data_IF_043282736175
#
_entry.id   IF_043282736175
#
_cell.length_a   1.000
_cell.length_b   1.000
_cell.length_c   1.000
_cell.angle_alpha   90.00
_cell.angle_beta   90.00
_cell.angle_gamma   90.00
#
_symmetry.space_group_name_H-M   'P 1'
#
loop_
_entity.id
_entity.type
_entity.pdbx_description
1 polymer ?
#
# COMPACT_ATOMS: atom_id res chain seq x y z
N UNK A 1 41.33 -9.55 -1.38
CA UNK A 1 40.15 -9.06 -2.56
C UNK A 1 38.84 -8.85 -1.14
N UNK A 2 38.75 -6.95 -1.15
CA UNK A 2 37.57 -6.40 -0.71
C UNK A 2 36.29 -6.75 -1.36
N UNK A 3 35.68 -7.39 -1.82
CA UNK A 3 34.41 -7.42 -2.37
C UNK A 3 33.62 -5.93 -2.23
N UNK A 4 33.52 -4.76 -2.45
CA UNK A 4 32.62 -3.43 -2.05
C UNK A 4 31.54 -4.25 -1.72
N UNK A 5 30.65 -3.90 -0.61
CA UNK A 5 29.41 -4.65 -0.40
C UNK A 5 28.85 -4.17 -1.26
N UNK A 6 27.77 -4.85 -2.34
CA UNK A 6 26.58 -4.69 -2.92
C UNK A 6 25.79 -4.39 -2.15
N UNK A 7 25.52 -2.87 -2.35
CA UNK A 7 24.18 -1.96 -1.67
C UNK A 7 23.01 -2.61 -2.70
N UNK A 8 21.80 -3.34 -2.07
CA UNK A 8 21.07 -3.39 -2.58
C UNK A 8 19.76 -2.55 -2.17
N UNK A 9 19.11 -2.45 -2.89
CA UNK A 9 17.49 -1.85 -2.32
C UNK A 9 16.59 -1.89 -3.40
N UNK A 10 15.51 -2.11 -2.62
CA UNK A 10 13.84 -2.04 -3.40
C UNK A 10 13.05 -1.32 -4.10
N UNK A 11 13.43 -0.94 -5.32
CA UNK A 11 12.90 0.12 -6.22
C UNK A 11 11.49 0.00 -6.78
N UNK A 12 10.76 0.84 -6.90
CA UNK A 12 9.41 1.08 -7.47
C UNK A 12 8.93 2.14 -8.11
N UNK A 13 8.04 1.62 -9.14
CA UNK A 13 8.39 2.98 -9.99
C UNK A 13 6.62 3.06 -10.62
N UNK A 14 6.00 3.92 -10.81
CA UNK A 14 5.14 4.30 -11.38
C UNK A 14 5.28 4.10 -13.29
N UNK A 15 4.42 3.30 -13.97
CA UNK A 15 4.91 3.51 -15.39
C UNK A 15 3.74 2.93 -16.51
N UNK A 16 3.67 3.17 -17.53
CA UNK A 16 3.11 2.31 -18.39
C UNK A 16 3.68 1.28 -18.46
N UNK A 17 2.69 0.22 -18.65
CA UNK A 17 3.02 -1.25 -18.68
C UNK A 17 2.07 -1.86 -20.13
N UNK A 18 2.83 -2.26 -20.86
CA UNK A 18 2.14 -2.79 -22.36
C UNK A 18 2.01 -4.59 -22.20
N UNK A 19 0.83 -4.54 -22.36
CA UNK A 19 0.41 -5.90 -22.33
C UNK A 19 -0.07 -6.67 -24.04
N UNK A 20 -0.03 -7.65 -24.61
CA UNK A 20 -0.32 -7.89 -25.65
C UNK A 20 -1.41 -8.81 -25.06
N UNK A 21 -2.74 -8.69 -25.66
CA UNK A 21 -3.78 -9.70 -24.73
C UNK A 21 -4.20 -10.28 -26.76
N UNK A 22 -3.98 -11.55 -26.78
CA UNK A 22 -4.16 -12.22 -27.93
C UNK A 22 -3.01 -12.39 -29.03
N UNK A 23 -2.37 -11.61 -28.91
CA UNK A 23 -1.33 -11.05 -30.15
C UNK A 23 -1.69 -10.39 -30.83
N UNK A 24 -3.01 -9.82 -30.63
CA UNK A 24 -3.78 -8.51 -31.80
C UNK A 24 -3.80 -7.35 -30.91
N UNK A 25 -3.84 -7.19 -29.62
CA UNK A 25 -4.34 -6.04 -28.95
C UNK A 25 -3.26 -5.44 -28.22
N UNK A 26 -2.55 -4.33 -28.72
CA UNK A 26 -1.79 -3.94 -27.38
C UNK A 26 -2.45 -3.09 -26.42
N UNK A 27 -2.60 -3.51 -24.86
CA UNK A 27 -3.51 -2.62 -24.25
C UNK A 27 -2.63 -2.03 -23.02
N UNK A 28 -2.43 -0.61 -23.32
CA UNK A 28 -1.42 -0.45 -22.07
C UNK A 28 -2.21 0.40 -21.27
N UNK A 29 -1.58 0.12 -20.14
CA UNK A 29 -1.99 0.61 -18.46
C UNK A 29 -0.88 0.96 -17.60
N UNK A 30 -1.52 2.14 -16.68
CA UNK A 30 -0.69 2.64 -15.82
C UNK A 30 -0.98 1.53 -14.41
N UNK A 31 0.60 1.26 -13.93
CA UNK A 31 1.43 0.28 -13.06
C UNK A 31 2.00 1.29 -12.09
N UNK A 32 1.68 0.61 -10.85
CA UNK A 32 2.40 1.83 -9.56
C UNK A 32 2.86 0.22 -8.94
N UNK A 33 4.42 0.37 -9.19
CA UNK A 33 5.33 -0.75 -8.19
C UNK A 33 5.20 -0.29 -6.65
N UNK A 34 5.23 -2.10 -6.41
CA UNK A 34 4.23 -1.64 -4.89
C UNK A 34 5.35 -2.85 -4.25
N UNK A 35 5.47 -3.05 -2.82
CA UNK A 35 6.08 -3.85 -2.02
C UNK A 35 5.08 -4.26 -0.65
N UNK A 36 4.75 -5.01 -0.61
CA UNK A 36 3.54 -5.16 0.45
C UNK A 36 3.79 -6.82 1.14
N UNK A 37 3.22 -7.17 2.70
CA UNK A 37 2.84 -7.95 3.29
C UNK A 37 1.77 -8.91 2.91
N UNK A 38 1.63 -9.66 1.78
CA UNK A 38 0.82 -10.28 1.60
C UNK A 38 0.87 -11.42 0.66
N UNK A 39 -0.14 -11.83 -0.24
CA UNK A 39 0.05 -13.03 -1.53
C UNK A 39 -1.05 -12.16 -2.82
N UNK A 40 -0.33 -12.41 -3.67
CA UNK A 40 -0.73 -12.38 -4.89
C UNK A 40 -1.74 -13.72 -5.55
N UNK A 41 -3.10 -13.96 -5.87
CA UNK A 41 -3.82 -14.85 -6.34
C UNK A 41 -3.05 -14.94 -7.84
N UNK A 42 -2.77 -15.89 -8.33
CA UNK A 42 -3.03 -16.05 -9.64
C UNK A 42 -3.51 -16.78 -10.59
N UNK A 43 -4.23 -16.51 -11.66
CA UNK A 43 -4.07 -15.38 -12.83
C UNK A 43 -5.14 -14.47 -12.11
N UNK A 44 -4.61 -13.10 -12.68
CA UNK A 44 -5.57 -12.10 -12.38
C UNK A 44 -6.35 -12.00 -13.70
N UNK A 45 -7.77 -12.40 -13.70
CA UNK A 45 -8.63 -12.61 -14.94
C UNK A 45 -9.63 -11.37 -15.16
N UNK A 46 -9.19 -10.53 -14.21
CA UNK A 46 -9.95 -9.02 -15.29
C UNK A 46 -9.34 -7.74 -14.38
N UNK A 47 -10.03 -6.88 -15.13
CA UNK A 47 -9.75 -5.15 -14.79
C UNK A 47 -10.35 -4.96 -13.62
N UNK A 48 -11.65 -5.35 -13.68
CA UNK A 48 -12.65 -4.73 -12.35
C UNK A 48 -12.53 -4.30 -11.22
N UNK A 49 -11.56 -5.72 -10.62
CA UNK A 49 -11.43 -5.33 -8.81
C UNK A 49 -10.17 -5.80 -9.24
N UNK A 50 -8.52 -5.45 -9.30
CA UNK A 50 -7.88 -6.17 -9.30
C UNK A 50 -7.38 -6.48 -7.82
N UNK A 51 -7.61 -5.38 -7.43
CA UNK A 51 -7.11 -5.27 -5.55
C UNK A 51 -7.72 -6.88 -4.70
N UNK A 52 -8.86 -7.33 -5.25
CA UNK A 52 -9.37 -9.03 -4.88
C UNK A 52 -8.46 -10.09 -4.81
N UNK A 53 -7.62 -9.69 -6.00
CA UNK A 53 -6.53 -11.15 -6.04
C UNK A 53 -5.47 -10.58 -4.68
N UNK A 54 -5.19 -9.53 -4.53
CA UNK A 54 -4.39 -9.43 -3.28
C UNK A 54 -5.35 -9.46 -1.61
N UNK A 55 -4.18 -10.97 -1.52
CA UNK A 55 -4.28 -11.18 0.10
C UNK A 55 -3.26 -9.76 0.83
N UNK A 56 -3.84 -9.10 1.80
CA UNK A 56 -3.51 -7.69 2.47
C UNK A 56 -3.08 -8.23 3.65
N UNK A 57 -1.66 -8.42 4.02
CA UNK A 57 -1.28 -8.25 5.43
C UNK A 57 -0.90 -10.06 5.46
N UNK A 58 -0.53 -10.32 6.64
CA UNK A 58 0.38 -11.07 7.67
C UNK A 58 -0.22 -11.57 9.02
N UNK A 59 -0.46 -12.76 9.59
CA UNK A 59 -0.51 -12.82 10.92
C UNK A 59 0.51 -11.96 11.97
N UNK A 60 0.21 -11.02 12.51
CA UNK A 60 1.01 -10.53 13.34
C UNK A 60 0.51 -9.59 14.55
N UNK A 61 0.87 -10.09 16.27
CA UNK A 61 0.55 -9.95 17.15
C UNK A 61 0.95 -9.09 18.13
N UNK A 62 2.66 -8.37 17.66
CA UNK A 62 3.24 -7.81 18.21
C UNK A 62 2.78 -5.82 18.27
N UNK A 63 3.69 -5.32 19.28
CA UNK A 63 3.02 -3.96 19.22
C UNK A 63 4.01 -2.88 19.27
N UNK A 64 4.65 -2.85 17.72
CA UNK A 64 6.27 -2.10 17.50
C UNK A 64 5.36 -0.70 17.79
N UNK A 65 6.24 0.14 18.26
CA UNK A 65 6.05 1.83 18.58
C UNK A 65 6.15 2.60 17.24
N UNK A 66 7.28 1.93 16.21
CA UNK A 66 7.85 2.66 15.47
C UNK A 66 8.11 2.02 13.84
N UNK A 67 7.65 2.60 12.94
CA UNK A 67 8.58 1.94 11.33
C UNK A 67 9.55 2.66 11.12
N UNK A 68 10.72 2.08 11.05
CA UNK A 68 12.00 3.04 10.64
C UNK A 68 12.42 1.97 9.54
N UNK A 69 13.24 2.96 8.12
CA UNK A 69 13.34 2.63 7.14
C UNK A 69 14.36 4.05 6.62
N UNK A 70 14.83 3.50 5.55
CA UNK A 70 15.72 3.91 4.70
C UNK A 70 15.45 4.46 3.24
N UNK A 71 15.21 5.61 2.89
CA UNK A 71 14.34 5.78 1.30
C UNK A 71 15.11 6.90 0.67
N UNK A 72 14.53 6.66 -0.52
CA UNK A 72 14.80 8.00 -1.78
C UNK A 72 13.35 8.29 -2.37
N UNK A 73 12.13 9.30 -2.75
CA UNK A 73 12.34 9.60 -3.40
C UNK A 73 12.18 10.69 -4.91
N UNK A 74 11.73 10.31 -5.63
CA UNK A 74 11.56 10.61 -6.87
C UNK A 74 9.93 11.25 -7.32
N UNK A 75 9.04 12.17 -7.08
CA UNK A 75 7.67 12.85 -7.35
C UNK A 75 7.87 13.15 -8.67
N UNK A 76 6.92 12.75 -9.35
CA UNK A 76 6.39 13.28 -10.65
C UNK A 76 6.00 14.95 -10.66
N UNK A 77 6.53 15.93 -11.39
CA UNK A 77 6.11 17.18 -11.70
C UNK A 77 5.06 17.64 -11.52
N UNK A 78 4.09 16.89 -12.25
CA UNK A 78 2.77 17.07 -12.97
C UNK A 78 1.91 17.27 -11.83
N UNK A 79 1.09 18.17 -11.41
CA UNK A 79 -0.12 18.24 -10.20
C UNK A 79 -1.49 17.40 -10.62
N UNK A 80 -1.49 17.25 -12.07
CA UNK A 80 -2.46 15.82 -12.43
C UNK A 80 -2.10 14.59 -12.32
N UNK A 81 -3.24 13.59 -11.90
CA UNK A 81 -2.68 12.06 -12.39
C UNK A 81 -3.17 11.69 -13.72
N UNK A 82 -3.08 10.61 -14.26
CA UNK A 82 -3.62 9.38 -14.86
C UNK A 82 -3.83 8.74 -14.91
N UNK A 83 -4.94 8.44 -15.84
CA UNK A 83 -6.11 7.11 -15.52
C UNK A 83 -5.89 6.33 -17.19
N UNK A 84 -5.17 5.36 -17.08
CA UNK A 84 -4.95 4.27 -17.83
C UNK A 84 -5.56 2.65 -18.10
N UNK A 85 -6.20 2.45 -18.16
CA UNK A 85 -7.02 0.93 -18.28
C UNK A 85 -6.54 0.30 -19.36
N UNK A 86 -6.31 0.61 -20.60
CA UNK A 86 -5.85 -0.06 -21.42
C UNK A 86 -7.16 -0.28 -22.34
N UNK A 87 -8.19 -0.01 -22.25
CA UNK A 87 -9.27 -0.30 -22.99
C UNK A 87 -10.72 1.15 -23.24
N UNK A 88 -10.19 2.23 -22.63
CA UNK A 88 -10.58 3.41 -22.76
C UNK A 88 -9.38 4.54 -22.88
N UNK A 89 -9.58 5.79 -23.61
CA UNK A 89 -8.58 6.86 -23.73
C UNK A 89 -8.13 6.80 -22.44
N UNK A 90 -6.81 7.28 -22.49
CA UNK A 90 -6.73 7.93 -21.28
C UNK A 90 -7.01 9.44 -20.67
N UNK A 91 -6.94 9.28 -19.70
CA UNK A 91 -7.77 10.74 -19.01
C UNK A 91 -6.62 11.10 -17.94
N UNK A 92 -7.01 12.65 -17.81
CA UNK A 92 -6.80 13.47 -16.48
C UNK A 92 -7.45 13.26 -15.23
N UNK A 93 -6.95 12.92 -14.01
CA UNK A 93 -7.80 12.74 -12.89
C UNK A 93 -7.10 13.84 -11.77
N UNK A 94 -7.71 15.06 -11.51
CA UNK A 94 -7.45 15.69 -10.43
C UNK A 94 -7.12 15.58 -9.44
N UNK A 95 -5.71 16.32 -8.82
CA UNK A 95 -5.00 15.68 -8.03
C UNK A 95 -3.81 15.39 -7.82
N UNK A 96 -2.69 16.16 -7.65
CA UNK A 96 -1.47 15.17 -7.38
C UNK A 96 -1.25 14.06 -7.10
N UNK A 97 -0.27 12.98 -7.13
CA UNK A 97 -0.42 11.83 -7.25
C UNK A 97 0.70 11.92 -5.75
N UNK A 98 0.35 10.63 -4.90
CA UNK A 98 2.04 10.71 -3.90
C UNK A 98 2.24 9.19 -3.84
N UNK A 99 3.52 9.17 -3.72
CA UNK A 99 3.99 7.76 -3.13
C UNK A 99 3.78 7.75 -1.69
N UNK A 100 3.23 6.15 -1.24
CA UNK A 100 2.75 5.70 0.12
C UNK A 100 3.26 5.10 0.84
N UNK A 101 3.73 4.72 1.89
CA UNK A 101 4.03 3.73 3.34
C UNK A 101 2.72 3.76 4.30
N UNK A 102 2.06 2.46 3.94
CA UNK A 102 1.21 2.08 4.58
C UNK A 102 1.51 1.26 6.11
N UNK A 103 1.28 1.30 7.35
CA UNK A 103 1.38 -0.03 8.25
C UNK A 103 -0.03 0.16 8.95
N UNK A 104 -0.76 -1.00 8.83
CA UNK A 104 -1.77 -1.07 9.71
C UNK A 104 -1.77 -2.05 10.30
N UNK A 105 -2.25 -1.35 11.78
CA UNK A 105 -2.22 -3.40 12.92
C UNK A 105 -3.94 -3.27 12.92
N UNK A 106 -4.15 -4.49 12.52
CA UNK A 106 -5.75 -4.80 12.51
C UNK A 106 -5.53 -6.35 13.34
N UNK A 107 -7.23 -6.07 14.38
CA UNK A 107 -7.81 -7.63 15.10
C UNK A 107 -8.64 -7.33 14.17
N UNK A 108 -8.36 -8.86 13.56
CA UNK A 108 -9.50 -8.99 12.72
C UNK A 108 -10.22 -10.44 12.97
N UNK A 109 -11.52 -10.86 12.43
CA UNK A 109 -12.24 -12.02 12.84
C UNK A 109 -13.40 -12.44 11.73
N UNK A 110 -13.70 -13.66 11.81
CA UNK A 110 -14.52 -14.22 10.56
C UNK A 110 -15.84 -14.65 11.11
N UNK A 111 -16.89 -14.10 10.48
CA UNK A 111 -18.33 -14.66 10.96
C UNK A 111 -18.40 -16.02 10.51
N UNK A 112 -19.59 -16.43 11.03
CA UNK A 112 -20.54 -17.75 10.32
C UNK A 112 -20.43 -18.04 8.61
N UNK A 113 -20.90 -16.76 8.21
CA UNK A 113 -20.90 -16.57 6.84
C UNK A 113 -19.71 -16.68 6.02
N UNK A 114 -18.77 -16.32 6.30
CA UNK A 114 -17.20 -16.32 6.37
C UNK A 114 -16.87 -14.92 5.69
N UNK A 115 -17.62 -13.51 6.30
CA UNK A 115 -17.30 -12.23 5.97
C UNK A 115 -15.89 -12.08 7.04
N UNK A 116 -15.07 -11.08 6.64
CA UNK A 116 -14.12 -10.89 7.34
C UNK A 116 -14.42 -9.62 8.34
N UNK A 117 -14.24 -9.33 8.96
CA UNK A 117 -14.37 -7.99 9.65
C UNK A 117 -12.97 -7.17 10.76
N UNK A 118 -12.57 -6.40 10.91
CA UNK A 118 -11.46 -5.92 11.43
C UNK A 118 -11.45 -4.86 12.56
N UNK A 119 -11.06 -4.56 13.08
CA UNK A 119 -10.62 -2.85 14.20
C UNK A 119 -9.15 -2.56 13.87
N UNK A 120 -9.08 -1.42 14.08
CA UNK A 120 -8.11 -0.67 13.59
C UNK A 120 -7.34 -0.50 14.91
N UNK A 121 -6.16 -1.42 15.20
CA UNK A 121 -5.00 -1.32 16.49
C UNK A 121 -3.93 -0.69 16.51
N UNK A 122 -3.35 -0.26 15.26
CA UNK A 122 -2.41 0.80 15.35
C UNK A 122 -2.21 1.46 13.42
N UNK A 123 -1.41 2.37 13.57
CA UNK A 123 -1.67 3.19 11.98
C UNK A 123 -0.54 3.65 11.92
N UNK A 124 0.11 3.84 10.78
CA UNK A 124 1.16 5.12 10.61
C UNK A 124 1.04 4.53 9.16
N UNK A 125 0.88 5.86 8.13
CA UNK A 125 0.96 6.34 6.68
C UNK A 125 1.40 7.67 6.70
N UNK A 126 1.96 7.11 5.63
CA UNK A 126 3.26 8.56 5.41
C UNK A 126 3.13 8.83 3.53
N UNK A 127 2.88 10.26 3.33
CA UNK A 127 2.57 10.37 1.41
C UNK A 127 3.49 10.95 1.11
N UNK A 128 4.06 10.73 0.23
CA UNK A 128 5.11 11.89 -0.39
C UNK A 128 4.71 12.39 -1.72
N UNK A 129 4.89 14.02 -1.50
CA UNK A 129 4.46 14.53 -3.22
C UNK A 129 5.38 14.88 -4.01
N UNK A 130 6.48 14.83 -2.73
CA UNK A 130 8.17 15.86 -3.08
C UNK A 130 8.61 15.03 -3.32
N UNK A 131 10.28 15.41 -4.37
CA UNK A 131 11.36 14.54 -4.15
C UNK A 131 12.29 14.93 -3.11
N UNK A 132 12.62 13.87 -3.09
CA UNK A 132 13.71 14.15 -1.93
C UNK A 132 15.72 14.64 -2.90
N UNK A 133 16.55 15.23 -2.12
CA UNK A 133 17.63 15.27 -2.68
C UNK A 133 18.31 14.61 -2.58
N UNK A 134 18.37 13.58 -1.61
CA UNK A 134 19.32 12.40 -1.72
C UNK A 134 18.18 11.25 -0.94
N UNK A 135 19.15 10.30 -0.08
CA UNK A 135 18.22 8.87 0.87
C UNK A 135 18.23 10.06 1.49
N UNK A 136 17.28 9.76 2.74
CA UNK A 136 16.78 9.80 3.72
C UNK A 136 17.10 8.67 4.87
N UNK A 137 18.41 8.85 5.86
CA UNK A 137 18.37 7.63 6.62
C UNK A 137 18.14 7.71 8.03
N UNK A 138 17.17 6.30 8.52
CA UNK A 138 17.05 6.23 9.62
C UNK A 138 15.34 6.61 10.08
N UNK A 139 15.09 7.10 9.05
CA UNK A 139 13.35 7.44 8.87
C UNK A 139 12.42 6.78 9.40
N UNK A 140 12.46 7.32 10.98
CA UNK A 140 11.47 6.65 11.99
C UNK A 140 10.01 7.44 12.74
N UNK A 141 9.02 6.56 11.92
CA UNK A 141 7.51 7.14 12.08
C UNK A 141 6.58 6.64 13.01
N UNK A 142 6.18 6.84 14.02
CA UNK A 142 5.22 6.50 15.36
C UNK A 142 4.05 5.85 14.80
N UNK A 143 3.75 4.75 14.97
CA UNK A 143 2.31 3.69 15.11
C UNK A 143 1.79 4.35 16.23
N UNK A 144 0.72 4.99 15.86
CA UNK A 144 -0.78 5.59 16.74
C UNK A 144 -1.54 4.70 16.47
N UNK A 145 -1.64 4.14 18.21
CA UNK A 145 -2.71 3.30 18.70
C UNK A 145 -3.96 3.94 18.30
N UNK A 146 -5.02 2.97 18.65
CA UNK A 146 -6.43 3.18 19.25
C UNK A 146 -6.85 4.89 18.29
N UNK A 147 -7.66 4.86 18.85
CA UNK A 147 -8.73 6.29 18.13
C UNK A 147 -8.01 7.13 18.04
N UNK A 148 -7.36 7.38 16.68
CA UNK A 148 -6.22 8.85 16.56
C UNK A 148 -7.07 9.97 15.77
N UNK A 149 -8.53 9.87 15.86
CA UNK A 149 -9.07 11.11 14.97
C UNK A 149 -8.90 12.57 15.86
N UNK A 150 -8.79 12.41 17.20
CA UNK A 150 -8.51 13.61 17.45
C UNK A 150 -6.67 14.04 17.86
N UNK A 151 -6.18 13.21 17.30
CA UNK A 151 -4.69 13.12 17.94
C UNK A 151 -4.36 14.60 16.32
N UNK A 152 -3.02 15.56 16.68
CA UNK A 152 -2.62 16.48 15.70
C UNK A 152 -2.15 15.71 14.62
N UNK A 153 -1.85 14.57 14.88
CA UNK A 153 -0.82 13.74 13.50
C UNK A 153 -2.14 12.87 12.44
N UNK A 154 -2.85 13.38 13.21
CA UNK A 154 -4.68 12.38 12.08
C UNK A 154 -4.57 12.95 10.48
N UNK A 155 -4.14 12.60 9.99
CA UNK A 155 -4.48 12.94 8.55
C UNK A 155 -6.29 12.47 7.83
N UNK A 156 -6.63 12.58 6.91
CA UNK A 156 -8.35 12.42 6.47
C UNK A 156 -8.19 10.62 5.80
N UNK A 157 -6.76 10.51 4.99
CA UNK A 157 -5.98 9.70 4.71
C UNK A 157 -5.84 8.36 5.67
N UNK A 158 -5.79 8.72 7.23
CA UNK A 158 -5.70 7.80 7.83
C UNK A 158 -6.91 6.99 8.61
N UNK A 159 -8.19 7.72 8.03
CA UNK A 159 -9.59 7.07 8.78
C UNK A 159 -9.59 5.89 8.08
N UNK A 160 -10.51 5.16 9.05
CA UNK A 160 -11.51 3.85 8.81
C UNK A 160 -11.49 4.02 7.52
N UNK A 161 -11.29 1.79 6.72
CA UNK A 161 -12.34 1.79 5.29
C UNK A 161 -11.75 3.03 4.67
N UNK A 162 -10.87 3.43 4.46
CA UNK A 162 -10.01 4.47 3.55
C UNK A 162 -9.87 3.60 2.18
N UNK A 163 -9.87 2.18 1.62
CA UNK A 163 -9.11 1.90 1.02
C UNK A 163 -9.84 -0.01 1.02
N UNK A 164 -10.07 -0.33 0.34
CA UNK A 164 -11.01 -1.97 0.00
C UNK A 164 -9.52 -2.99 0.14
N UNK A 165 -9.46 -3.66 0.95
CA UNK A 165 -8.13 -4.61 0.94
C UNK A 165 -9.33 -5.94 1.23
N UNK A 166 -8.31 -6.86 0.37
CA UNK A 166 -9.38 -8.37 0.76
C UNK A 166 -8.22 -9.33 1.27
N UNK A 167 -8.74 -10.52 1.41
CA UNK A 167 -8.13 -11.82 2.21
C UNK A 167 -8.75 -13.04 1.70
N UNK A 168 -8.27 -13.99 2.35
CA UNK A 168 -8.87 -15.33 2.09
C UNK A 168 -9.80 -15.96 3.23
N UNK A 169 -11.16 -15.94 3.13
CA UNK A 169 -11.29 -16.24 4.29
C UNK A 169 -11.49 -18.03 4.46
N UNK A 170 -11.69 -18.51 5.81
CA UNK A 170 -11.51 -19.75 6.05
C UNK A 170 -12.13 -21.20 4.75
N UNK A 171 -13.28 -20.65 4.18
CA UNK A 171 -13.51 -21.32 2.96
C UNK A 171 -13.05 -21.03 1.61
N UNK A 172 -11.04 -20.86 1.62
CA UNK A 172 -10.82 -20.16 0.31
C UNK A 172 -11.32 -18.91 -0.76
N UNK A 173 -12.30 -18.09 -0.25
CA UNK A 173 -12.91 -17.68 -1.00
C UNK A 173 -11.73 -16.11 -0.51
N UNK A 174 -11.67 -15.66 -1.93
CA UNK A 174 -11.43 -13.61 -1.83
C UNK A 174 -12.59 -12.90 -1.58
N UNK A 175 -12.38 -12.18 0.25
CA UNK A 175 -13.22 -11.23 0.67
C UNK A 175 -13.08 -9.75 0.80
N UNK A 176 -14.14 -8.73 1.07
CA UNK A 176 -13.28 -7.91 1.88
C UNK A 176 -12.85 -7.68 3.08
N UNK A 177 -11.89 -6.91 3.55
CA UNK A 177 -12.25 -6.61 4.94
C UNK A 177 -12.73 -5.32 5.55
N UNK A 178 -13.43 -5.84 6.02
CA UNK A 178 -14.68 -4.67 6.62
C UNK A 178 -13.93 -4.00 7.85
N UNK A 179 -13.43 -2.80 7.85
CA UNK A 179 -13.09 -2.29 9.05
C UNK A 179 -13.82 -1.80 9.31
N UNK A 180 -14.54 -2.01 10.88
CA UNK A 180 -15.70 -1.72 11.80
C UNK A 180 -15.40 -0.30 12.47
N UNK A 181 -14.46 -0.27 12.64
CA UNK A 181 -13.90 0.76 13.86
C UNK A 181 -12.64 0.52 14.88
N UNK A 182 -12.57 1.44 15.62
CA UNK A 182 -11.08 1.54 16.10
C UNK A 182 -10.91 0.15 17.48
N UNK A 183 -9.70 -0.14 17.27
CA UNK A 183 -9.48 -1.36 18.86
C UNK A 183 -9.88 -0.91 20.36
N UNK A 184 -9.95 -1.41 20.85
CA UNK A 184 -10.34 -0.99 22.38
C UNK A 184 -8.70 -0.31 23.00
N UNK A 185 -8.40 0.52 23.87
CA UNK A 185 -6.83 0.21 24.67
C UNK A 185 -6.77 -1.02 24.90
N UNK A 186 -5.30 -1.57 24.92
CA UNK A 186 -5.20 -2.85 24.67
C UNK A 186 -5.29 -3.69 24.32
N UNK A 187 -6.42 -3.47 23.20
CA UNK A 187 -6.64 -5.00 22.48
C UNK A 187 -5.34 -5.51 21.12
N UNK A 188 -4.75 -6.25 21.25
CA UNK A 188 -3.47 -6.81 20.57
C UNK A 188 -3.92 -7.23 19.24
N UNK A 189 -3.17 -6.80 18.16
CA UNK A 189 -3.48 -7.21 16.85
C UNK A 189 -3.43 -8.80 16.66
N UNK A 190 -4.17 -8.68 15.16
CA UNK A 190 -3.55 -10.44 14.60
C UNK A 190 -3.26 -10.54 13.48
N UNK A 191 -3.16 -9.44 12.78
CA UNK A 191 -2.52 -9.03 11.15
C UNK A 191 -1.84 -7.63 11.29
N UNK A 192 -0.94 -7.66 10.56
CA UNK A 192 -0.19 -6.41 10.15
C UNK A 192 0.12 -6.22 8.45
N UNK A 193 -0.65 -4.56 7.81
CA UNK A 193 -0.70 -4.20 6.63
C UNK A 193 0.25 -3.66 6.72
N UNK A 194 1.20 -4.58 5.72
CA UNK A 194 2.65 -3.32 5.48
C UNK A 194 2.70 -2.55 3.63
N UNK A 195 2.85 -2.00 3.25
CA UNK A 195 3.16 -2.06 1.89
C UNK A 195 3.57 -0.63 1.69
N UNK A 196 4.71 -0.25 0.47
CA UNK A 196 5.01 0.81 -0.37
C UNK A 196 4.38 1.19 -1.33
N UNK A 197 4.34 1.92 -1.73
CA UNK A 197 3.86 2.30 -3.20
C UNK A 197 4.57 3.30 -3.98
N UNK A 198 4.61 3.24 -5.09
CA UNK A 198 5.32 4.67 -5.92
C UNK A 198 3.81 5.16 -6.96
N UNK A 199 2.74 4.70 -6.31
CA UNK A 199 1.53 5.80 -6.29
C UNK A 199 -0.05 5.00 -5.38
N UNK A 200 -0.74 6.29 -5.36
CA UNK A 200 -1.87 5.79 -4.56
C UNK A 200 -2.58 6.53 -4.91
N UNK A 201 -2.91 6.69 -6.01
CA UNK A 201 -4.45 7.05 -6.57
C UNK A 201 -5.59 6.13 -7.36
N UNK A 202 -4.91 5.02 -6.74
CA UNK A 202 -6.19 3.66 -7.48
C UNK A 202 -5.66 2.84 -8.18
N UNK A 203 -6.70 1.87 -8.82
CA UNK A 203 -5.97 1.08 -9.74
C UNK A 203 -6.39 1.83 -11.09
N UNK A 204 -5.16 1.44 -11.73
CA UNK A 204 -5.20 1.90 -12.84
C UNK A 204 -4.75 3.59 -12.77
N UNK A 205 -4.06 4.27 -12.10
CA UNK A 205 -4.37 5.74 -11.70
C UNK A 205 -3.02 6.10 -11.18
N UNK A 206 -2.02 6.91 -11.73
CA UNK A 206 -1.04 7.51 -11.21
C UNK A 206 -0.33 8.25 -11.45
N UNK A 207 0.80 8.57 -11.65
CA UNK A 207 1.85 9.68 -12.40
C UNK A 207 3.23 9.01 -12.87
N UNK A 208 3.15 9.16 -13.89
CA UNK A 208 4.36 7.66 -14.48
C UNK A 208 5.40 8.83 -14.33
N UNK A 209 6.76 8.09 -13.77
CA UNK A 209 8.22 8.52 -13.25
C UNK A 209 7.94 8.63 -11.49
N UNK A 210 6.80 8.43 -10.67
CA UNK A 210 6.77 8.51 -9.53
C UNK A 210 8.01 7.05 -9.41
N UNK A 211 9.00 7.54 -8.09
CA UNK A 211 9.73 6.24 -8.32
C UNK A 211 10.26 6.34 -6.20
N UNK A 212 10.40 4.91 -5.72
CA UNK A 212 10.06 4.65 -4.68
C UNK A 212 11.62 4.14 -4.44
N UNK A 213 12.41 4.18 -3.70
CA UNK A 213 13.44 3.50 -3.15
C UNK A 213 13.70 3.41 -1.68
N UNK A 214 13.87 1.96 -1.42
CA UNK A 214 13.27 1.46 0.30
C UNK A 214 14.20 0.61 0.11
N UNK A 215 15.27 0.54 1.88
CA UNK A 215 16.01 -0.23 2.42
C UNK A 215 15.81 -0.31 3.87
N UNK A 216 16.01 -0.68 4.42
CA UNK A 216 16.82 -1.30 5.97
C UNK A 216 15.62 -1.15 6.74
N UNK A 217 14.34 -1.73 5.72
CA UNK A 217 13.14 -1.54 6.85
C UNK A 217 12.96 -2.34 8.50
N UNK A 218 12.38 -1.66 9.14
CA UNK A 218 12.45 -2.35 10.05
C UNK A 218 11.68 -1.97 11.58
N UNK A 219 10.70 -2.99 12.42
CA UNK A 219 9.77 -2.74 13.10
C UNK A 219 10.25 -2.32 14.91
N UNK A 220 10.31 -0.99 15.34
CA UNK A 220 10.95 -0.62 16.70
C UNK A 220 9.82 -0.86 17.92
N UNK A 221 10.59 -2.12 18.94
CA UNK A 221 9.98 -1.92 20.05
C UNK A 221 10.07 -1.38 21.20
#
# INVERSE_FOLDING_TARGET
>A
HDALPIWMCARMETRYESVKVFGLVDIEVIAAGSVFLGTVHEPIKGTKNPQAMLQSGVPFSKKPKALRFDYKVKAAPEKNRVRSTGFSRKSTVAGQDSLAVILLLQKRWEDAEGNVYSKRVGTMVQRYTESTPDWVNDATYPILYGNITSKPEYKPYMRIQVEERYTLNSKGKSVPIQEVGWAEPGEAPTHMVLQFTSSHGGAYIGSPGNTFWIDNVELIY
#
